data_IF_214530831986
#
_entry.id   IF_214530831986
#
_cell.length_a   1.000
_cell.length_b   1.000
_cell.length_c   1.000
_cell.angle_alpha   90.00
_cell.angle_beta   90.00
_cell.angle_gamma   90.00
#
_symmetry.space_group_name_H-M   'P 1'
#
loop_
_entity.id
_entity.type
_entity.pdbx_description
1 polymer ?
#
# COMPACT_ATOMS: atom_id res chain seq x y z
N UNK A 1 -0.45 6.60 -21.18
CA UNK A 1 1.08 6.59 -20.56
C UNK A 1 1.36 5.36 -21.77
N UNK A 2 2.14 5.55 -22.57
CA UNK A 2 2.36 5.16 -24.46
C UNK A 2 3.43 4.29 -24.17
N UNK A 3 4.61 4.80 -23.40
CA UNK A 3 5.95 4.40 -23.60
C UNK A 3 6.04 3.25 -23.04
N UNK A 4 6.28 1.58 -23.34
CA UNK A 4 6.81 0.36 -23.28
C UNK A 4 7.54 0.36 -21.67
N UNK A 5 8.32 1.42 -21.97
CA UNK A 5 9.65 1.32 -20.83
C UNK A 5 8.66 1.96 -19.54
N UNK A 6 7.79 3.23 -19.46
CA UNK A 6 7.17 3.65 -18.56
C UNK A 6 6.47 2.81 -18.09
N UNK A 7 5.31 1.50 -18.79
CA UNK A 7 4.74 0.29 -18.11
C UNK A 7 5.16 -0.35 -17.33
N UNK A 8 6.83 -0.90 -18.25
CA UNK A 8 7.36 -1.85 -16.93
C UNK A 8 7.71 -1.08 -15.61
N UNK A 9 8.36 0.01 -16.07
CA UNK A 9 8.52 1.10 -14.68
C UNK A 9 7.85 0.49 -13.79
N UNK A 10 6.34 1.22 -14.05
CA UNK A 10 5.12 0.44 -13.00
C UNK A 10 5.04 -0.37 -12.55
N UNK A 11 4.60 -1.05 -13.67
CA UNK A 11 4.48 -2.86 -13.16
C UNK A 11 5.74 -3.21 -12.13
N UNK A 12 7.15 -2.84 -12.66
CA UNK A 12 8.24 -3.45 -11.85
C UNK A 12 8.35 -2.79 -10.16
N UNK A 13 7.72 -1.16 -10.33
CA UNK A 13 7.92 -0.86 -8.72
C UNK A 13 6.86 -1.25 -7.86
N UNK A 14 5.33 -1.21 -8.83
CA UNK A 14 4.34 -1.75 -8.07
C UNK A 14 4.41 -3.36 -7.52
N UNK A 15 4.73 -4.08 -8.02
CA UNK A 15 4.97 -5.30 -7.72
C UNK A 15 6.23 -5.81 -6.82
N UNK A 16 7.49 -4.45 -6.25
CA UNK A 16 8.35 -4.62 -6.01
C UNK A 16 7.70 -3.87 -4.14
N UNK A 17 6.58 -2.88 -4.09
CA UNK A 17 5.64 -2.05 -3.21
C UNK A 17 4.81 -3.33 -2.68
N UNK A 18 3.89 -4.59 -3.55
CA UNK A 18 3.10 -5.54 -2.85
C UNK A 18 3.71 -6.34 -2.58
N UNK A 19 5.20 -6.57 -2.79
CA UNK A 19 5.89 -7.96 -2.18
C UNK A 19 6.70 -7.30 -0.81
N UNK A 20 6.82 -6.17 -0.46
CA UNK A 20 7.72 -5.47 0.39
C UNK A 20 6.41 -5.68 1.45
N UNK A 21 5.32 -4.99 1.52
CA UNK A 21 3.67 -5.30 1.76
C UNK A 21 3.85 -6.26 2.58
N UNK A 22 3.53 -7.23 1.44
CA UNK A 22 3.22 -9.16 1.87
C UNK A 22 4.08 -9.16 3.01
N UNK A 23 5.50 -9.01 3.02
CA UNK A 23 6.79 -9.53 3.99
C UNK A 23 6.37 -8.49 4.78
N UNK A 24 6.63 -7.78 5.34
CA UNK A 24 6.28 -6.44 6.52
C UNK A 24 4.58 -7.51 6.83
N UNK A 25 3.91 -7.75 6.35
CA UNK A 25 2.43 -8.36 6.48
C UNK A 25 2.93 -9.57 7.25
N UNK A 26 3.93 -10.52 6.75
CA UNK A 26 4.32 -11.34 7.40
C UNK A 26 4.88 -11.06 8.80
N UNK A 27 5.97 -10.60 9.09
CA UNK A 27 6.79 -9.99 9.77
C UNK A 27 5.87 -9.87 11.22
N UNK A 28 4.55 -8.84 10.78
CA UNK A 28 4.05 -8.27 12.17
C UNK A 28 3.10 -9.32 12.54
N UNK A 29 2.43 -11.10 11.57
CA UNK A 29 1.67 -11.55 12.05
C UNK A 29 2.57 -12.25 13.33
N UNK A 30 3.71 -12.41 12.52
CA UNK A 30 4.61 -13.28 13.70
C UNK A 30 4.93 -12.72 14.83
N UNK A 31 5.05 -11.39 14.89
CA UNK A 31 5.41 -10.29 16.18
C UNK A 31 4.28 -10.14 17.00
N UNK A 32 2.66 -9.76 16.33
CA UNK A 32 1.54 -9.37 17.17
C UNK A 32 0.93 -10.71 17.58
N UNK A 33 0.82 -11.90 16.51
CA UNK A 33 -0.08 -13.24 17.17
C UNK A 33 0.94 -14.56 17.45
N UNK A 34 2.14 -14.41 17.62
CA UNK A 34 2.79 -15.71 17.96
C UNK A 34 2.37 -16.06 19.13
N UNK A 35 2.49 -17.55 19.25
CA UNK A 35 2.16 -18.47 19.97
C UNK A 35 0.30 -18.43 20.82
N UNK A 36 -0.12 -17.80 19.72
CA UNK A 36 -1.81 -17.67 19.68
C UNK A 36 -2.31 -19.02 18.84
N UNK A 37 -3.29 -19.60 19.00
CA UNK A 37 -3.73 -20.64 18.08
C UNK A 37 -4.68 -20.29 17.12
N UNK A 38 -5.40 -19.42 17.49
CA UNK A 38 -6.64 -18.54 17.42
C UNK A 38 -6.54 -17.46 17.53
N UNK A 39 -7.04 -16.66 16.55
CA UNK A 39 -6.80 -15.02 17.02
C UNK A 39 -8.35 -14.64 16.55
N UNK A 40 -8.76 -13.92 17.46
CA UNK A 40 -10.42 -13.18 17.36
C UNK A 40 -10.44 -12.13 16.54
N UNK A 41 -11.33 -12.05 15.73
CA UNK A 41 -11.49 -10.99 14.74
C UNK A 41 -11.89 -9.60 15.47
N UNK A 42 -12.34 -9.47 16.46
CA UNK A 42 -12.18 -8.14 17.05
C UNK A 42 -11.92 -8.33 18.69
N UNK A 43 -11.97 -7.79 19.23
CA UNK A 43 -11.22 -7.65 20.96
C UNK A 43 -10.11 -6.65 20.93
N UNK A 44 -8.79 -6.29 21.92
CA UNK A 44 -7.87 -5.45 21.72
C UNK A 44 -6.89 -6.63 21.06
N UNK A 45 -6.83 -7.56 20.98
CA UNK A 45 -5.94 -8.39 20.42
C UNK A 45 -6.43 -9.04 19.05
N UNK A 46 -7.83 -8.22 18.45
CA UNK A 46 -8.26 -8.92 17.40
C UNK A 46 -7.60 -8.69 15.92
N UNK A 47 -8.01 -9.31 14.77
CA UNK A 47 -7.33 -9.09 13.72
C UNK A 47 -8.30 -7.61 13.23
N UNK A 48 -9.06 -7.04 13.48
CA UNK A 48 -9.73 -5.95 13.17
C UNK A 48 -8.81 -4.76 13.98
N UNK A 49 -8.54 -4.66 14.79
CA UNK A 49 -7.78 -3.44 15.53
C UNK A 49 -6.26 -3.40 14.52
N UNK A 50 -5.73 -4.31 14.77
CA UNK A 50 -4.20 -4.29 13.86
C UNK A 50 -4.23 -4.17 12.63
N UNK A 51 -5.56 -4.16 11.63
CA UNK A 51 -6.19 -4.17 10.40
C UNK A 51 -5.67 -2.26 10.50
N UNK A 52 -5.77 -1.66 10.93
CA UNK A 52 -5.79 -0.46 11.43
C UNK A 52 -4.27 0.63 10.58
N UNK A 53 -3.76 -0.40 12.55
CA UNK A 53 -1.87 0.35 11.88
C UNK A 53 -1.47 -0.52 10.41
N UNK A 54 -1.83 -1.44 10.44
CA UNK A 54 -1.76 -2.16 8.92
C UNK A 54 -1.84 -1.30 8.00
N UNK A 55 -3.26 -0.93 7.88
CA UNK A 55 -3.34 0.08 6.71
C UNK A 55 -2.51 1.01 6.47
N UNK A 56 -2.92 1.69 7.73
CA UNK A 56 -2.47 3.33 7.85
C UNK A 56 -0.58 3.35 7.26
N UNK A 57 -0.10 2.24 7.48
CA UNK A 57 1.49 1.82 7.43
C UNK A 57 1.71 1.55 5.99
N UNK A 58 0.77 0.59 5.68
CA UNK A 58 0.82 0.64 3.81
C UNK A 58 0.41 1.33 3.43
N UNK A 59 -0.60 2.45 3.70
CA UNK A 59 -1.14 3.59 2.73
C UNK A 59 0.29 4.62 2.74
N UNK A 60 0.45 4.68 3.76
CA UNK A 60 2.17 5.99 4.28
C UNK A 60 3.04 5.21 3.21
N UNK A 61 3.22 4.28 3.87
CA UNK A 61 4.51 3.60 2.54
C UNK A 61 4.90 3.02 1.52
N UNK A 62 3.89 2.49 1.05
CA UNK A 62 3.48 2.55 -0.30
C UNK A 62 3.00 3.40 -0.93
N UNK A 63 2.72 4.78 -0.36
CA UNK A 63 2.56 6.01 -1.44
C UNK A 63 4.16 6.65 -1.38
N UNK A 64 4.49 6.97 -0.70
CA UNK A 64 5.72 7.49 0.21
C UNK A 64 7.17 6.99 -0.88
N UNK A 65 7.43 6.09 -0.41
CA UNK A 65 9.09 5.83 -0.86
C UNK A 65 8.59 5.58 -2.92
N UNK A 66 7.33 5.26 -3.28
CA UNK A 66 7.50 5.40 -4.86
C UNK A 66 7.38 6.48 -5.37
N UNK A 67 6.78 7.59 -4.74
CA UNK A 67 6.43 8.73 -5.06
C UNK A 67 7.81 9.20 -5.02
N UNK A 68 8.81 9.44 -4.33
CA UNK A 68 9.89 10.17 -3.64
C UNK A 68 11.34 9.65 -4.82
N UNK A 69 11.37 8.08 -4.72
CA UNK A 69 11.53 7.71 -5.95
C UNK A 69 11.82 8.07 -7.21
N UNK A 70 10.71 8.00 -7.84
CA UNK A 70 10.37 8.36 -9.29
C UNK A 70 10.65 9.64 -8.87
N UNK A 71 10.39 11.09 -8.17
CA UNK A 71 10.62 12.26 -8.57
C UNK A 71 11.97 12.16 -8.63
N UNK A 72 12.87 11.36 -8.06
CA UNK A 72 14.44 11.47 -7.67
C UNK A 72 14.79 11.06 -9.44
N UNK A 73 13.91 10.02 -9.94
CA UNK A 73 14.51 9.28 -10.84
C UNK A 73 14.41 9.78 -11.88
N UNK A 74 13.19 10.96 -12.30
CA UNK A 74 13.15 11.81 -13.10
C UNK A 74 13.95 12.94 -13.60
N UNK A 75 14.29 13.58 -12.49
CA UNK A 75 15.38 14.48 -12.21
C UNK A 75 16.45 14.48 -12.72
N UNK A 76 17.06 12.78 -12.50
CA UNK A 76 18.05 12.44 -12.87
C UNK A 76 18.43 11.96 -14.14
N UNK A 77 17.23 11.97 -15.07
CA UNK A 77 17.49 11.63 -16.06
C UNK A 77 17.09 10.41 -16.65
N UNK A 78 16.66 9.51 -15.31
CA UNK A 78 16.77 8.02 -15.73
C UNK A 78 15.47 7.47 -15.79
N UNK A 79 14.19 8.24 -16.07
CA UNK A 79 13.05 7.91 -15.80
C UNK A 79 12.65 9.00 -17.09
N UNK A 80 12.14 8.81 -18.62
CA UNK A 80 12.23 10.05 -19.27
C UNK A 80 10.25 10.10 -19.09
N UNK A 81 9.53 10.86 -19.16
CA UNK A 81 8.23 11.49 -19.25
C UNK A 81 7.80 12.17 -20.42
N UNK A 82 7.08 12.02 -21.12
CA UNK A 82 6.55 12.62 -22.35
C UNK A 82 5.90 13.79 -21.45
N UNK A 83 6.33 14.87 -21.72
CA UNK A 83 6.14 16.37 -20.70
C UNK A 83 4.08 17.35 -21.46
N UNK A 84 3.96 16.36 -22.70
CA UNK A 84 3.06 17.21 -24.22
C UNK A 84 1.56 16.82 -23.16
N UNK A 85 1.48 16.32 -22.32
CA UNK A 85 0.05 15.24 -22.25
C UNK A 85 -0.04 15.05 -21.14
N UNK A 86 0.36 15.66 -20.36
CA UNK A 86 -0.59 15.48 -18.83
C UNK A 86 -0.51 16.74 -17.80
N UNK A 87 -2.34 16.56 -17.37
CA UNK A 87 -2.52 17.88 -16.43
C UNK A 87 -2.32 17.36 -15.48
N UNK A 88 -1.98 18.44 -14.60
CA UNK A 88 -1.72 18.45 -12.86
C UNK A 88 -2.71 17.92 -12.48
N UNK A 89 -1.88 16.87 -11.27
CA UNK A 89 -3.06 16.06 -10.42
C UNK A 89 -3.51 17.16 -9.51
N UNK A 90 -5.22 16.72 -9.22
CA UNK A 90 -5.55 17.01 -7.92
C UNK A 90 -5.42 16.96 -6.59
N UNK A 91 -4.60 16.05 -6.50
CA UNK A 91 -3.71 15.87 -5.13
C UNK A 91 -2.52 16.83 -4.72
N UNK A 92 -2.47 16.73 -3.82
CA UNK A 92 -0.65 17.37 -2.98
C UNK A 92 0.15 17.19 -3.61
N UNK A 93 1.42 17.77 -4.26
CA UNK A 93 2.27 17.68 -4.98
C UNK A 93 3.38 17.40 -4.04
N UNK A 94 3.57 17.99 -2.76
CA UNK A 94 4.10 17.65 -1.95
C UNK A 94 3.84 15.64 -1.29
N UNK A 95 4.99 15.14 -1.79
CA UNK A 95 5.08 13.56 -1.56
C UNK A 95 4.67 13.01 0.17
N UNK A 96 5.07 13.94 1.39
CA UNK A 96 4.56 13.68 2.63
C UNK A 96 3.36 13.83 2.68
N UNK A 97 2.74 14.94 1.92
CA UNK A 97 0.96 14.88 2.52
C UNK A 97 0.08 14.23 1.64
N UNK A 98 0.68 13.97 0.21
CA UNK A 98 0.07 13.29 -0.27
C UNK A 98 0.05 10.91 0.18
N UNK A 99 1.04 10.92 0.81
CA UNK A 99 1.47 9.49 1.42
C UNK A 99 0.73 9.65 2.47
N UNK A 100 0.37 11.17 3.40
CA UNK A 100 -0.66 10.99 4.53
C UNK A 100 -2.35 10.55 4.12
N UNK A 101 -2.91 10.90 3.09
CA UNK A 101 -3.83 10.73 2.53
C UNK A 101 -3.94 9.36 2.37
N UNK A 102 -2.52 8.96 1.44
CA UNK A 102 -3.15 7.39 1.09
C UNK A 102 -3.28 6.50 2.29
N UNK A 103 -2.28 7.02 3.75
CA UNK A 103 -2.41 6.57 5.12
C UNK A 103 -3.82 6.46 5.46
N UNK A 104 -4.46 7.35 5.97
CA UNK A 104 -5.93 7.22 5.75
C UNK A 104 -6.78 6.93 5.11
N UNK A 105 -7.10 6.92 3.72
CA UNK A 105 -7.33 6.07 2.90
C UNK A 105 -7.57 4.26 3.07
N UNK A 106 -5.65 4.10 2.58
CA UNK A 106 -5.88 2.66 3.10
C UNK A 106 -6.15 2.02 4.86
N UNK A 107 -6.04 3.11 5.77
CA UNK A 107 -6.43 2.74 6.77
C UNK A 107 -8.27 2.57 6.87
N UNK A 108 -8.49 3.44 6.48
CA UNK A 108 -10.62 3.24 6.14
C UNK A 108 -10.79 1.97 5.15
N UNK A 109 -10.19 2.06 4.32
CA UNK A 109 -10.35 0.09 3.22
C UNK A 109 -9.95 -0.66 4.12
N UNK A 110 -8.72 -0.92 5.15
CA UNK A 110 -8.45 -1.57 5.67
C UNK A 110 -9.71 -2.01 6.78
N UNK A 111 -10.26 -1.38 7.34
CA UNK A 111 -11.05 -1.03 8.37
C UNK A 111 -12.00 -1.61 8.27
N UNK A 112 -12.64 -1.10 6.98
CA UNK A 112 -13.64 -1.69 6.37
C UNK A 112 -14.18 -2.81 6.07
N UNK A 113 -12.62 -3.38 5.38
CA UNK A 113 -12.83 -4.73 5.11
C UNK A 113 -12.89 -6.05 6.51
N UNK A 114 -11.84 -5.59 7.43
CA UNK A 114 -12.22 -6.05 8.32
C UNK A 114 -13.43 -6.21 9.25
N UNK A 115 -13.99 -5.05 9.39
CA UNK A 115 -15.46 -5.13 10.06
C UNK A 115 -16.01 -6.17 9.39
N UNK A 116 -16.44 -5.76 8.21
CA UNK A 116 -17.44 -6.78 7.03
C UNK A 116 -17.08 -8.43 7.81
N UNK A 117 -15.65 -8.37 7.35
CA UNK A 117 -14.95 -10.51 7.95
C UNK A 117 -15.25 -9.86 9.19
N UNK A 118 -15.29 -9.50 10.24
CA UNK A 118 -15.60 -9.57 11.67
C UNK A 118 -17.12 -10.50 12.19
N UNK A 119 -17.88 -9.48 10.85
CA UNK A 119 -19.81 -9.65 10.70
C UNK A 119 -19.89 -11.04 10.56
N UNK A 120 -18.98 -12.16 9.76
CA UNK A 120 -19.28 -13.06 9.45
C UNK A 120 -18.26 -14.12 10.22
N UNK A 121 -17.29 -13.92 10.55
CA UNK A 121 -16.21 -14.57 11.25
C UNK A 121 -16.00 -14.16 12.71
N UNK A 122 -16.10 -15.30 13.75
CA UNK A 122 -15.65 -14.86 15.41
C UNK A 122 -13.62 -14.98 15.09
N UNK A 123 -13.48 -16.01 14.52
CA UNK A 123 -11.94 -16.17 15.34
C UNK A 123 -11.29 -16.59 14.05
N UNK A 124 -10.28 -16.85 13.93
CA UNK A 124 -9.60 -16.92 12.80
C UNK A 124 -8.31 -18.22 13.21
N UNK A 125 -8.20 -19.36 12.38
CA UNK A 125 -6.34 -19.87 12.97
C UNK A 125 -4.94 -18.90 12.97
N UNK A 126 -3.79 -19.38 13.17
CA UNK A 126 -2.69 -18.00 13.22
C UNK A 126 -2.79 -18.61 11.31
N UNK A 127 -2.55 -19.61 10.91
CA UNK A 127 -2.17 -19.78 9.54
C UNK A 127 -3.41 -19.01 8.60
N UNK A 128 -5.05 -19.26 8.91
CA UNK A 128 -5.63 -18.19 8.36
C UNK A 128 -5.50 -16.41 8.50
N UNK A 129 -4.81 -16.55 9.76
CA UNK A 129 -4.36 -14.79 10.06
C UNK A 129 -3.32 -14.27 9.39
N UNK A 130 -2.54 -15.51 8.92
CA UNK A 130 -1.04 -15.21 8.74
C UNK A 130 -1.61 -14.78 6.70
N UNK A 131 -1.99 -15.82 5.77
CA UNK A 131 -2.79 -15.98 4.41
C UNK A 131 -3.39 -14.76 4.57
N UNK A 132 -4.64 -14.32 5.18
CA UNK A 132 -5.37 -12.94 5.26
C UNK A 132 -4.59 -11.85 5.05
N UNK A 133 -3.52 -11.24 6.00
CA UNK A 133 -2.98 -10.58 6.20
C UNK A 133 -1.89 -10.29 4.88
N UNK A 134 -1.30 -11.24 4.81
CA UNK A 134 -0.35 -11.32 3.62
C UNK A 134 -1.01 -11.09 2.32
N UNK A 135 -1.89 -11.80 2.24
CA UNK A 135 -2.71 -11.18 0.23
C UNK A 135 -3.27 -9.97 0.76
N UNK A 136 -4.05 -9.81 1.93
CA UNK A 136 -4.37 -8.15 1.94
C UNK A 136 -3.34 -7.09 1.98
N UNK A 137 -2.18 -7.48 3.06
CA UNK A 137 -0.45 -6.10 2.71
C UNK A 137 -0.11 -6.33 1.20
N UNK A 138 -0.01 -7.23 0.53
CA UNK A 138 0.28 -7.22 -1.02
C UNK A 138 -0.72 -6.39 -1.81
N UNK A 139 -1.64 -6.89 -1.95
CA UNK A 139 -3.02 -6.39 -2.64
C UNK A 139 -3.29 -4.64 -2.47
N UNK A 140 -3.24 -4.52 -1.24
CA UNK A 140 -3.16 -3.03 -0.33
C UNK A 140 -2.01 -2.42 -1.27
N UNK A 141 -1.22 -2.78 -0.89
CA UNK A 141 0.09 -2.19 -0.74
C UNK A 141 0.73 -1.88 -2.49
N UNK A 142 0.30 -3.03 -3.45
CA UNK A 142 0.54 -2.60 -4.99
C UNK A 142 -0.55 -1.98 -4.98
N UNK A 143 -1.45 -1.55 -4.88
CA UNK A 143 -2.70 -0.89 -5.34
C UNK A 143 -2.96 0.30 -5.14
N UNK A 144 -1.57 1.18 -3.77
CA UNK A 144 -2.09 2.42 -3.06
C UNK A 144 -0.23 2.77 -3.67
N UNK A 145 0.72 1.63 -4.09
CA UNK A 145 1.64 2.25 -4.92
C UNK A 145 1.83 2.53 -6.19
N UNK A 146 0.94 1.55 -7.06
CA UNK A 146 0.32 1.98 -9.02
C UNK A 146 -0.32 2.73 -8.26
N UNK A 147 -1.37 3.28 -7.86
CA UNK A 147 -1.71 4.70 -7.52
C UNK A 147 -1.07 5.61 -7.61
N UNK A 148 -0.32 5.69 -6.71
CA UNK A 148 0.59 6.88 -6.01
C UNK A 148 1.86 7.17 -7.20
N UNK A 149 2.34 5.77 -7.72
CA UNK A 149 3.08 6.51 -9.32
C UNK A 149 2.36 6.98 -10.24
N UNK A 150 1.12 6.88 -10.58
CA UNK A 150 0.74 7.72 -11.50
C UNK A 150 0.33 8.65 -11.46
N UNK A 151 0.39 9.60 -10.08
CA UNK A 151 0.23 10.59 -9.75
C UNK A 151 1.12 11.42 -9.54
N UNK A 152 2.49 10.40 -9.09
CA UNK A 152 4.37 11.04 -9.27
C UNK A 152 4.47 11.25 -10.60
N UNK A 153 4.39 10.22 -11.47
CA UNK A 153 4.68 10.33 -13.02
C UNK A 153 4.02 11.56 -13.47
N UNK A 154 2.65 12.19 -13.10
CA UNK A 154 1.70 13.31 -14.03
C UNK A 154 2.51 14.46 -13.12
N UNK A 155 2.84 14.22 -11.92
CA UNK A 155 3.31 15.29 -11.29
C UNK A 155 4.77 16.19 -11.19
N UNK A 156 6.12 15.06 -11.86
CA UNK A 156 7.19 15.51 -11.92
C UNK A 156 7.55 15.60 -13.02
N UNK A 157 6.62 15.02 -14.19
CA UNK A 157 6.71 15.28 -16.03
C UNK A 157 7.29 17.05 -16.65
N UNK A 158 6.25 17.84 -15.54
CA UNK A 158 6.87 19.28 -15.71
C UNK A 158 7.93 19.91 -15.40
#
# INVERSE_FOLDING_TARGET
MNSPTLQRYVRTETLIGAVINAIFSVLFVFLIFSGQSHIGMTGEGGLLIDSVPQGLAIGLMGAFFPSFLTRKRIKGGQVSVDSSAQSASKLPTHPFVRALLFALASGVVSLLLFVLLSAAIGSVSFTQALILKTVWGGLLGGMVSYIALQFALRDYAA
#
